data_IF_409401137181
#
_entry.id   IF_409401137181
#
_cell.length_a   1.000
_cell.length_b   1.000
_cell.length_c   1.000
_cell.angle_alpha   90.00
_cell.angle_beta   90.00
_cell.angle_gamma   90.00
#
_symmetry.space_group_name_H-M   'P 1'
#
loop_
_entity.id
_entity.type
_entity.pdbx_description
1 polymer ?
#
# COMPACT_ATOMS: atom_id res chain seq x y z
N UNK A 1 -7.85 12.41 7.99
CA UNK A 1 -6.26 12.43 8.19
C UNK A 1 -5.88 12.05 7.06
N UNK A 2 -4.18 12.80 6.84
CA UNK A 2 -4.14 12.98 5.34
C UNK A 2 -3.36 11.61 5.37
N UNK A 3 -2.97 11.09 4.22
CA UNK A 3 -2.32 9.82 4.20
C UNK A 3 -0.51 10.17 4.53
N UNK A 4 -0.11 11.12 3.85
CA UNK A 4 1.71 11.60 4.91
C UNK A 4 1.25 11.64 6.19
N UNK A 5 0.08 12.17 6.86
CA UNK A 5 0.34 12.17 8.26
C UNK A 5 0.15 10.35 8.88
N UNK A 6 -0.41 9.78 8.21
CA UNK A 6 -0.40 8.06 8.17
C UNK A 6 0.86 7.43 8.59
N UNK A 7 1.42 7.86 7.24
CA UNK A 7 3.12 7.38 7.44
C UNK A 7 4.08 7.90 8.20
N UNK A 8 4.03 9.14 8.16
CA UNK A 8 5.11 9.52 9.41
C UNK A 8 4.53 9.03 10.92
N UNK A 9 3.61 8.35 11.49
CA UNK A 9 3.14 7.68 12.32
C UNK A 9 3.49 6.39 12.29
N UNK A 10 3.39 6.20 11.31
CA UNK A 10 3.68 4.80 11.07
C UNK A 10 5.48 4.22 11.42
N UNK A 11 5.69 5.26 10.72
CA UNK A 11 7.45 5.55 10.59
C UNK A 11 7.73 5.92 12.39
N UNK A 12 6.94 6.73 12.81
CA UNK A 12 7.17 7.17 14.43
C UNK A 12 7.26 5.97 15.43
N UNK A 13 6.46 4.72 14.88
CA UNK A 13 5.80 3.81 15.49
C UNK A 13 7.38 2.30 15.63
N UNK A 14 7.63 2.37 14.45
CA UNK A 14 8.36 1.42 14.01
C UNK A 14 9.69 2.81 14.61
N UNK A 15 10.38 3.77 14.39
CA UNK A 15 11.50 4.49 14.58
C UNK A 15 11.59 4.63 16.33
N UNK A 16 10.79 4.72 17.25
CA UNK A 16 10.79 5.14 18.38
C UNK A 16 10.13 4.15 19.15
N UNK A 17 8.91 3.63 18.78
CA UNK A 17 8.15 2.74 19.70
C UNK A 17 9.34 1.37 19.23
N UNK A 18 9.54 0.93 18.33
CA UNK A 18 9.74 -0.58 17.76
C UNK A 18 8.78 -1.09 17.53
N UNK A 19 7.69 -0.49 17.20
CA UNK A 19 6.23 -1.07 16.82
C UNK A 19 6.33 -1.31 15.28
N UNK A 20 5.50 -2.97 14.88
CA UNK A 20 4.94 -2.71 13.40
C UNK A 20 3.86 -1.74 13.07
N UNK A 21 3.39 -1.22 12.03
CA UNK A 21 2.48 -1.07 11.76
C UNK A 21 1.81 -1.57 10.74
N UNK A 22 0.76 -1.92 10.64
CA UNK A 22 -0.37 -2.43 9.59
C UNK A 22 -1.27 -1.51 9.32
N UNK A 23 -2.00 -1.78 8.08
CA UNK A 23 -2.78 -0.16 7.80
C UNK A 23 -4.16 -1.38 7.66
N UNK A 24 -5.61 -1.07 8.23
CA UNK A 24 -6.99 -1.56 8.13
C UNK A 24 -7.24 -0.28 7.24
N UNK A 25 -8.24 -1.54 6.12
CA UNK A 25 -9.54 -1.08 5.05
C UNK A 25 -10.60 -1.67 5.64
N UNK A 26 -11.69 -0.65 5.49
CA UNK A 26 -13.37 -0.90 6.00
C UNK A 26 -13.77 -2.34 4.58
N UNK A 27 -13.87 -3.06 4.86
CA UNK A 27 -14.76 -4.06 3.51
C UNK A 27 -15.49 -4.65 3.78
N UNK A 28 -16.67 -4.96 2.84
CA UNK A 28 -17.86 -5.50 3.18
C UNK A 28 -17.84 -7.61 3.29
N UNK A 29 -16.53 -7.76 2.65
CA UNK A 29 -16.17 -9.00 2.47
C UNK A 29 -14.55 -9.56 3.04
N UNK A 30 -14.54 -9.42 4.54
CA UNK A 30 -13.66 -9.43 5.25
C UNK A 30 -12.80 -10.87 5.12
N UNK A 31 -13.85 -12.11 4.90
CA UNK A 31 -13.33 -13.47 5.05
C UNK A 31 -12.38 -13.40 3.78
N UNK A 32 -11.80 -12.69 2.68
CA UNK A 32 -10.83 -12.83 1.64
C UNK A 32 -9.83 -12.70 2.03
N UNK A 33 -9.62 -11.68 3.03
CA UNK A 33 -8.05 -11.24 3.37
C UNK A 33 -7.90 -11.61 4.45
N UNK A 34 -6.33 -11.17 5.20
CA UNK A 34 -6.23 -10.88 6.17
C UNK A 34 -6.72 -10.29 7.05
N UNK A 35 -7.27 -9.91 8.63
CA UNK A 35 -8.22 -9.51 9.29
C UNK A 35 -7.56 -9.19 10.35
N UNK A 36 -7.58 -8.12 10.57
CA UNK A 36 -7.95 -7.55 12.04
C UNK A 36 -8.40 -7.02 13.01
N UNK A 37 -8.49 -7.39 14.08
CA UNK A 37 -9.36 -6.99 15.60
C UNK A 37 -8.36 -5.93 16.24
N UNK A 38 -8.54 -4.98 16.41
CA UNK A 38 -8.29 -4.33 17.45
C UNK A 38 -9.17 -3.00 18.46
N UNK A 39 -8.13 -2.57 19.37
CA UNK A 39 -9.43 -1.51 20.49
C UNK A 39 -8.76 -0.24 19.75
N UNK A 40 -9.72 0.85 20.80
CA UNK A 40 -9.89 2.15 20.70
C UNK A 40 -8.81 3.28 20.54
N UNK A 41 -7.35 2.41 20.67
CA UNK A 41 -6.24 2.96 20.63
C UNK A 41 -5.61 3.02 19.73
N UNK A 42 -6.11 1.54 18.85
CA UNK A 42 -5.45 0.86 18.00
C UNK A 42 -4.37 -0.01 17.99
N UNK A 43 -4.17 -0.46 19.27
CA UNK A 43 -3.83 -1.92 19.76
C UNK A 43 -3.95 -2.96 18.97
N UNK A 44 -3.63 -3.82 18.14
CA UNK A 44 -4.10 -5.13 17.31
C UNK A 44 -4.10 -6.08 18.77
N UNK A 45 -5.51 -6.36 18.69
CA UNK A 45 -5.46 -7.73 19.58
C UNK A 45 -6.20 -9.48 19.01
N UNK A 46 -6.34 -9.30 17.71
CA UNK A 46 -5.79 -10.17 16.76
C UNK A 46 -5.68 -10.11 15.51
N UNK A 47 -4.97 -11.55 14.99
CA UNK A 47 -4.92 -11.28 13.38
C UNK A 47 -5.43 -12.17 12.89
N UNK A 48 -5.59 -12.53 11.91
CA UNK A 48 -5.96 -14.48 11.41
C UNK A 48 -6.03 -13.67 9.46
N UNK A 49 -5.91 -14.31 8.82
CA UNK A 49 -5.37 -15.24 6.91
C UNK A 49 -7.06 -15.63 6.90
N UNK A 50 -7.69 -14.94 6.17
CA UNK A 50 -8.87 -15.12 5.55
C UNK A 50 -9.79 -16.33 6.66
N UNK A 51 -10.23 -15.56 7.64
CA UNK A 51 -11.06 -16.34 8.48
C UNK A 51 -12.48 -16.49 7.87
N UNK A 52 -13.18 -17.77 8.45
CA UNK A 52 -14.43 -18.24 7.77
C UNK A 52 -15.17 -17.21 9.03
N UNK A 53 -14.81 -17.37 10.07
CA UNK A 53 -15.85 -16.18 10.86
C UNK A 53 -14.67 -14.94 11.56
N UNK A 54 -14.59 -13.42 10.21
CA UNK A 54 -14.23 -12.64 11.14
C UNK A 54 -14.56 -11.58 11.96
N UNK A 55 -13.72 -11.49 12.82
CA UNK A 55 -13.93 -10.57 14.12
C UNK A 55 -14.25 -8.85 13.67
N UNK A 56 -14.14 -9.05 12.84
CA UNK A 56 -13.76 -7.56 12.20
C UNK A 56 -14.14 -7.19 10.88
N UNK A 57 -14.34 -5.64 10.17
CA UNK A 57 -14.95 -5.49 8.53
C UNK A 57 -13.15 -5.48 8.31
N UNK A 58 -12.27 -4.97 9.07
CA UNK A 58 -11.08 -4.29 8.42
C UNK A 58 -10.12 -5.50 7.91
N UNK A 59 -9.89 -5.13 6.54
CA UNK A 59 -8.48 -5.48 5.48
C UNK A 59 -7.86 -5.47 5.69
N UNK A 60 -6.06 -6.04 6.29
CA UNK A 60 -4.90 -5.56 6.39
C UNK A 60 -4.63 -5.31 4.77
N UNK A 61 -4.34 -4.17 4.91
CA UNK A 61 -3.54 -3.97 3.38
C UNK A 61 -2.22 -4.19 2.96
N UNK A 62 -1.80 -4.27 1.55
CA UNK A 62 -0.32 -4.66 1.75
C UNK A 62 0.69 -3.59 1.81
N UNK A 63 0.17 -2.88 2.88
CA UNK A 63 1.56 -1.86 3.14
C UNK A 63 1.50 -1.71 4.48
N UNK A 64 3.21 -2.11 4.77
CA UNK A 64 3.56 -2.73 6.03
C UNK A 64 4.95 -1.77 6.60
N UNK A 65 5.05 -1.50 7.44
CA UNK A 65 5.98 -0.56 8.31
C UNK A 65 6.54 -1.51 9.63
N UNK A 66 7.92 -1.97 9.51
CA UNK A 66 8.18 -3.24 10.50
C UNK A 66 10.05 -2.51 11.10
N UNK A 67 9.87 -2.62 12.24
CA UNK A 67 11.19 -2.63 12.33
C UNK A 67 12.40 -3.78 12.04
N UNK A 68 13.98 -3.28 11.80
CA UNK A 68 14.51 -4.46 11.27
C UNK A 68 14.38 -6.11 11.97
N UNK A 69 13.82 -6.23 13.15
CA UNK A 69 13.40 -7.45 13.45
C UNK A 69 13.11 -8.32 12.76
N UNK A 70 11.87 -7.44 11.56
CA UNK A 70 11.60 -8.29 10.59
C UNK A 70 12.27 -9.05 9.79
N UNK A 71 13.50 -8.90 9.84
CA UNK A 71 14.36 -9.74 8.95
C UNK A 71 14.56 -11.09 9.56
N UNK A 72 14.76 -11.17 10.96
CA UNK A 72 15.19 -12.40 11.47
C UNK A 72 13.52 -13.68 11.72
N UNK A 73 12.16 -12.55 12.07
CA UNK A 73 11.25 -13.08 12.07
C UNK A 73 10.82 -13.94 10.59
N UNK A 74 10.84 -12.55 9.31
CA UNK A 74 10.60 -13.56 8.09
C UNK A 74 11.33 -14.75 7.69
N UNK A 75 12.64 -14.71 8.32
CA UNK A 75 13.14 -16.16 8.24
C UNK A 75 13.20 -17.44 9.25
N UNK A 76 12.42 -16.76 10.08
CA UNK A 76 11.85 -18.16 10.86
C UNK A 76 10.54 -18.60 10.51
N UNK A 77 9.44 -18.04 10.23
CA UNK A 77 8.11 -18.41 9.80
C UNK A 77 8.54 -19.92 9.09
N UNK A 78 6.70 -20.35 9.24
CA UNK A 78 6.66 -21.77 8.10
C UNK A 78 5.81 -21.54 7.39
N UNK A 79 6.31 -22.18 6.52
CA UNK A 79 4.51 -22.27 5.87
C UNK A 79 3.06 -22.89 6.29
N UNK A 80 2.23 -21.85 6.24
CA UNK A 80 0.86 -22.22 6.79
C UNK A 80 0.21 -23.87 6.07
N UNK A 81 -0.82 -23.74 6.82
CA UNK A 81 -1.72 -25.55 6.34
C UNK A 81 -2.07 -24.99 4.91
N UNK A 82 -1.88 -23.91 4.35
CA UNK A 82 -2.03 -24.25 2.84
C UNK A 82 -0.95 -24.01 2.14
N UNK A 83 0.16 -24.00 2.88
CA UNK A 83 1.54 -24.07 1.71
C UNK A 83 2.34 -22.74 1.83
N UNK A 84 1.98 -22.29 2.11
CA UNK A 84 2.50 -20.43 1.87
C UNK A 84 2.87 -19.98 3.01
N UNK A 85 4.11 -19.53 2.84
CA UNK A 85 5.05 -18.28 3.72
C UNK A 85 3.69 -17.24 3.92
N UNK A 86 2.98 -17.07 4.93
CA UNK A 86 2.20 -15.65 5.14
C UNK A 86 2.60 -14.62 5.79
N UNK A 87 2.36 -13.32 5.27
CA UNK A 87 2.81 -12.55 5.93
C UNK A 87 1.78 -11.93 7.22
N UNK A 88 0.81 -12.64 6.82
CA UNK A 88 -0.01 -12.67 8.22
C UNK A 88 0.59 -13.44 9.34
N UNK A 89 1.07 -14.87 9.43
CA UNK A 89 2.38 -15.17 10.27
C UNK A 89 3.33 -14.23 10.56
N UNK A 90 3.77 -13.18 10.00
CA UNK A 90 4.66 -12.35 10.48
C UNK A 90 4.41 -11.61 11.18
N UNK A 91 3.32 -10.67 10.72
CA UNK A 91 2.35 -10.62 11.57
C UNK A 91 1.47 -10.60 13.16
N UNK A 92 1.85 -12.06 13.26
CA UNK A 92 1.21 -12.54 14.29
C UNK A 92 2.26 -12.18 15.19
N UNK A 93 3.92 -12.78 14.82
CA UNK A 93 4.79 -12.50 15.61
C UNK A 93 5.40 -11.17 16.10
N UNK A 94 4.74 -10.07 15.61
CA UNK A 94 5.10 -8.96 16.47
C UNK A 94 3.73 -8.59 17.13
N UNK A 95 2.84 -8.92 16.83
CA UNK A 95 1.48 -9.42 17.74
C UNK A 95 1.79 -10.10 19.33
N UNK A 96 1.84 -11.47 19.25
CA UNK A 96 2.63 -12.34 20.22
C UNK A 96 3.41 -11.12 21.19
N UNK A 97 4.70 -10.18 20.21
CA UNK A 97 5.10 -9.65 21.10
C UNK A 97 4.76 -8.19 21.53
N UNK A 98 3.44 -8.53 21.80
CA UNK A 98 2.74 -6.87 21.90
C UNK A 98 3.21 -5.53 20.97
N UNK A 99 3.96 -5.50 20.08
CA UNK A 99 4.70 -4.71 19.22
C UNK A 99 3.93 -4.43 17.63
N UNK A 100 2.49 -5.18 17.45
CA UNK A 100 2.13 -4.49 16.70
C UNK A 100 0.61 -3.24 16.49
N UNK A 101 1.07 -2.45 15.58
CA UNK A 101 -0.68 -1.29 15.63
C UNK A 101 -1.06 -1.50 13.93
N UNK A 102 -2.05 -0.97 14.27
CA UNK A 102 -3.34 -0.83 13.45
C UNK A 102 -3.20 0.85 13.02
N UNK A 103 -3.10 0.94 11.75
CA UNK A 103 -3.84 2.69 11.27
C UNK A 103 -4.56 2.30 10.38
N UNK A 104 -5.79 3.11 10.35
CA UNK A 104 -6.87 2.59 9.54
C UNK A 104 -7.54 4.11 8.22
N UNK A 105 -7.10 3.24 7.22
CA UNK A 105 -7.63 4.03 5.99
C UNK A 105 -8.99 4.36 6.20
N UNK A 106 -9.23 5.54 6.12
CA UNK A 106 -11.16 6.22 6.20
C UNK A 106 -11.22 6.31 4.64
N UNK A 107 -12.51 6.43 4.72
CA UNK A 107 -13.44 6.74 3.11
C UNK A 107 -13.27 7.61 2.27
N UNK A 108 -11.78 8.54 2.93
CA UNK A 108 -10.87 8.70 1.26
C UNK A 108 -10.20 8.53 0.99
N UNK A 109 -9.92 7.31 1.34
CA UNK A 109 -9.34 6.05 0.24
C UNK A 109 -9.92 4.94 -0.40
N UNK A 110 -8.93 5.18 -1.50
CA UNK A 110 -9.46 3.91 -2.27
C UNK A 110 -8.24 2.66 -2.42
N UNK A 111 -8.83 1.64 -1.87
CA UNK A 111 -7.76 0.68 -1.87
C UNK A 111 -8.29 -0.61 -2.76
N UNK A 112 -7.80 -0.80 -3.97
CA UNK A 112 -8.42 -1.92 -4.84
C UNK A 112 -7.25 -2.92 -5.01
N UNK A 113 -7.97 -4.42 -4.57
CA UNK A 113 -7.43 -5.53 -4.53
C UNK A 113 -7.45 -6.10 -6.44
N UNK A 114 -6.43 -6.68 -6.69
CA UNK A 114 -5.83 -7.13 -8.03
C UNK A 114 -6.04 -8.38 -8.50
N UNK A 115 -6.38 -9.57 -7.41
CA UNK A 115 -5.97 -10.76 -7.07
C UNK A 115 -7.25 -11.46 -8.12
N UNK A 116 -8.14 -10.91 -8.63
CA UNK A 116 -8.79 -11.67 -9.52
C UNK A 116 -8.77 -10.49 -10.84
N UNK A 117 -9.79 -11.31 -12.05
CA UNK A 117 -9.42 -10.66 -13.29
C UNK A 117 -10.70 -9.65 -13.09
N UNK A 118 -12.03 -9.58 -11.88
CA UNK A 118 -13.08 -8.74 -12.15
C UNK A 118 -12.45 -7.47 -11.39
N UNK A 119 -11.37 -7.91 -10.15
CA UNK A 119 -10.97 -6.98 -9.20
C UNK A 119 -9.53 -5.91 -10.16
N UNK A 120 -9.13 -6.76 -10.70
CA UNK A 120 -8.01 -6.34 -11.55
C UNK A 120 -8.91 -4.81 -13.23
N UNK A 121 -9.99 -5.46 -13.29
CA UNK A 121 -10.83 -4.79 -14.78
C UNK A 121 -11.12 -3.55 -13.60
N UNK A 122 -11.90 -3.32 -12.46
CA UNK A 122 -12.03 -2.23 -11.56
C UNK A 122 -11.39 -1.48 -11.37
N UNK A 123 -9.90 -1.80 -10.53
CA UNK A 123 -8.97 -1.21 -10.48
C UNK A 123 -8.09 -0.19 -11.87
N UNK A 124 -8.34 -1.02 -12.82
CA UNK A 124 -8.19 -0.52 -14.02
C UNK A 124 -9.56 0.65 -14.38
N UNK A 125 -10.22 0.56 -14.41
CA UNK A 125 -11.39 1.38 -14.78
C UNK A 125 -11.30 2.88 -13.38
N UNK A 126 -11.13 1.99 -12.40
CA UNK A 126 -10.87 3.61 -11.48
C UNK A 126 -10.07 4.47 -12.17
N UNK A 127 -8.49 3.74 -12.01
CA UNK A 127 -7.32 4.67 -12.40
C UNK A 127 -7.42 5.38 -13.51
N UNK A 128 -8.42 4.69 -14.90
CA UNK A 128 -8.40 5.16 -16.27
C UNK A 128 -9.27 6.56 -15.70
N UNK A 129 -9.98 6.60 -14.83
CA UNK A 129 -11.19 7.71 -14.53
C UNK A 129 -10.74 8.89 -14.00
N UNK A 130 -9.74 8.30 -13.13
CA UNK A 130 -9.33 9.38 -12.40
C UNK A 130 -7.98 10.28 -13.49
N UNK A 131 -7.36 9.45 -13.75
CA UNK A 131 -6.36 10.06 -15.27
C UNK A 131 -7.14 11.21 -16.39
N UNK A 132 -7.82 10.20 -16.97
CA UNK A 132 -9.36 11.11 -17.78
C UNK A 132 -9.45 12.39 -17.40
N UNK A 133 -9.90 12.51 -16.27
CA UNK A 133 -10.70 13.41 -15.23
C UNK A 133 -9.08 14.48 -14.81
N UNK A 134 -8.06 14.49 -14.80
CA UNK A 134 -7.16 15.31 -14.55
C UNK A 134 -6.24 15.40 -15.20
N UNK A 135 -6.24 14.71 -16.32
CA UNK A 135 -5.20 14.52 -17.29
C UNK A 135 -3.70 14.30 -17.03
N UNK A 136 -3.54 13.80 -15.22
CA UNK A 136 -2.47 13.36 -14.70
C UNK A 136 -2.34 11.70 -14.57
N UNK A 137 -0.99 11.26 -14.91
CA UNK A 137 -0.74 10.06 -14.97
C UNK A 137 -0.70 9.36 -13.21
N UNK A 138 -1.45 8.41 -12.79
CA UNK A 138 -1.10 7.88 -11.58
C UNK A 138 -0.03 6.76 -11.36
N UNK A 139 0.62 6.95 -10.15
CA UNK A 139 2.10 6.34 -10.10
C UNK A 139 3.52 6.45 -11.67
N UNK A 140 2.74 7.50 -12.26
CA UNK A 140 4.21 7.94 -12.99
C UNK A 140 5.99 8.52 -12.49
N UNK A 141 6.53 7.55 -12.89
CA UNK A 141 7.37 7.33 -12.54
C UNK A 141 8.96 8.11 -12.91
N UNK A 142 8.56 8.28 -13.85
CA UNK A 142 9.38 9.72 -14.61
C UNK A 142 9.31 11.16 -13.88
N UNK A 143 7.64 10.80 -13.87
CA UNK A 143 7.25 12.52 -13.25
C UNK A 143 7.44 12.46 -11.65
N UNK A 144 7.72 11.74 -11.13
CA UNK A 144 7.78 11.59 -9.46
C UNK A 144 9.39 12.13 -9.74
N UNK A 145 10.34 11.34 -10.22
CA UNK A 145 11.73 11.45 -10.27
C UNK A 145 12.15 12.70 -10.88
N UNK A 146 11.36 13.54 -11.38
CA UNK A 146 11.62 14.47 -12.31
C UNK A 146 10.99 15.90 -10.96
N UNK A 147 10.04 15.89 -10.58
CA UNK A 147 9.17 16.94 -9.54
C UNK A 147 10.16 16.61 -8.29
N UNK A 148 10.96 15.70 -7.93
CA UNK A 148 11.62 15.63 -6.94
C UNK A 148 13.25 15.76 -7.24
N UNK A 149 13.67 16.34 -8.30
CA UNK A 149 14.62 16.73 -8.70
C UNK A 149 15.80 15.50 -8.95
N UNK A 150 15.98 14.27 -8.95
CA UNK A 150 16.39 13.21 -9.42
C UNK A 150 16.82 12.56 -10.53
N UNK A 151 16.01 13.30 -11.32
CA UNK A 151 16.26 13.54 -12.90
C UNK A 151 16.08 14.94 -13.38
N UNK A 152 16.86 15.80 -14.77
CA UNK A 152 16.48 16.94 -15.50
C UNK A 152 15.86 16.62 -15.86
N UNK A 153 15.32 17.98 -17.03
CA UNK A 153 13.95 18.15 -18.33
C UNK A 153 14.75 17.51 -19.12
N UNK A 154 16.01 17.59 -19.82
CA UNK A 154 16.32 16.41 -20.56
C UNK A 154 16.74 14.83 -20.24
N UNK A 155 16.52 14.67 -19.52
CA UNK A 155 16.55 13.48 -18.90
C UNK A 155 15.19 12.87 -18.97
N UNK A 156 14.21 13.10 -18.62
CA UNK A 156 12.67 13.44 -18.65
C UNK A 156 12.44 13.16 -20.51
N UNK A 157 12.80 14.34 -21.07
CA UNK A 157 12.79 14.23 -22.67
C UNK A 157 13.08 13.04 -23.22
N UNK A 158 14.66 12.95 -22.60
CA UNK A 158 15.32 11.49 -23.39
C UNK A 158 14.51 10.21 -23.43
N UNK A 159 13.82 10.11 -21.69
CA UNK A 159 12.75 8.73 -21.39
C UNK A 159 11.85 9.01 -22.18
N UNK A 160 11.21 10.05 -22.57
CA UNK A 160 9.94 10.26 -23.34
C UNK A 160 10.05 9.70 -25.09
N UNK A 161 11.25 10.27 -25.27
CA UNK A 161 11.55 9.86 -27.21
C UNK A 161 11.17 8.71 -27.52
N UNK A 162 11.63 7.37 -27.13
CA UNK A 162 11.08 5.99 -28.16
C UNK A 162 9.42 5.90 -27.47
N UNK A 163 8.71 6.71 -26.73
CA UNK A 163 7.56 6.55 -26.47
C UNK A 163 6.43 7.79 -27.08
N UNK A 164 7.11 8.43 -28.10
CA UNK A 164 6.40 9.86 -28.61
C UNK A 164 5.06 9.60 -29.11
N UNK A 165 5.14 8.14 -29.81
CA UNK A 165 3.94 7.55 -30.80
C UNK A 165 2.58 7.16 -29.31
N UNK A 166 2.82 7.22 -28.22
CA UNK A 166 1.74 6.86 -27.25
C UNK A 166 0.87 8.31 -26.39
N UNK A 167 0.49 7.97 -25.50
CA UNK A 167 -0.08 9.21 -25.04
C UNK A 167 0.56 9.24 -23.67
N UNK A 168 1.62 8.06 -23.04
CA UNK A 168 2.28 8.41 -21.68
C UNK A 168 3.77 8.98 -22.41
N UNK A 169 4.47 8.80 -23.24
CA UNK A 169 5.49 9.81 -23.65
C UNK A 169 4.99 10.73 -23.86
N UNK A 170 4.04 11.10 -24.47
CA UNK A 170 3.42 12.82 -24.57
C UNK A 170 3.41 13.52 -23.78
N UNK A 171 2.90 12.64 -22.62
CA UNK A 171 2.38 13.17 -21.25
C UNK A 171 3.86 13.54 -20.88
N UNK A 172 4.84 12.84 -20.67
CA UNK A 172 6.77 12.97 -20.43
C UNK A 172 6.49 14.48 -20.78
N UNK A 173 6.72 14.68 -22.10
CA UNK A 173 6.59 15.84 -22.89
C UNK A 173 6.03 16.83 -22.28
N UNK A 174 5.39 16.95 -22.25
CA UNK A 174 4.65 18.09 -21.83
C UNK A 174 4.92 18.41 -20.80
N UNK A 175 5.50 18.00 -19.34
CA UNK A 175 5.59 18.04 -17.77
C UNK A 175 6.67 18.92 -18.28
N UNK A 176 8.07 18.75 -18.88
CA UNK A 176 8.99 19.79 -19.39
C UNK A 176 8.48 21.04 -20.16
N UNK A 177 7.54 21.02 -20.68
CA UNK A 177 6.87 22.64 -21.53
C UNK A 177 6.10 23.43 -20.37
N UNK A 178 5.54 22.70 -19.26
CA UNK A 178 4.37 23.28 -18.60
C UNK A 178 5.19 23.66 -17.29
N UNK A 179 5.61 24.74 -17.04
CA UNK A 179 6.19 24.78 -15.61
C UNK A 179 4.73 25.34 -14.74
N UNK A 180 4.58 23.82 -14.16
CA UNK A 180 3.50 24.33 -13.29
C UNK A 180 4.13 23.73 -12.30
#
# INVERSE_FOLDING_TARGET
QSFSKMLFQAVENVTKERKATVFGYYVKDPERYGVAEFDTEGNVLSIEEKPTQPKSNYAVVGLYFYPNKVVKVAKSIKPSARGELEITTVNQEFLNDSELKVQLLGRGFAWLDTGTHDSLSEASNFVETLEKRQGLKISCLEEIAYRKGWITAEKLQELAKPMLKNQYGQYLLQLTMNNR
#
